data_IF_432717475961
#
_entry.id   IF_432717475961
#
_cell.length_a   1.000
_cell.length_b   1.000
_cell.length_c   1.000
_cell.angle_alpha   90.00
_cell.angle_beta   90.00
_cell.angle_gamma   90.00
#
_symmetry.space_group_name_H-M   'P 1'
#
loop_
_entity.id
_entity.type
_entity.pdbx_description
1 polymer ?
#
# COMPACT_ATOMS: atom_id res chain seq x y z
N UNK A 1 9.21 29.37 5.70
CA UNK A 1 7.79 29.00 5.64
C UNK A 1 6.77 27.38 5.36
N UNK A 2 7.43 27.51 4.27
CA UNK A 2 7.44 25.19 4.22
C UNK A 2 7.89 24.57 5.22
N UNK A 3 8.81 24.73 5.98
CA UNK A 3 9.27 23.88 7.16
C UNK A 3 8.70 24.33 8.39
N UNK A 4 7.66 25.29 8.33
CA UNK A 4 6.99 25.28 9.97
C UNK A 4 5.80 24.10 9.50
N UNK A 5 5.14 24.00 8.08
CA UNK A 5 4.31 23.41 7.84
C UNK A 5 4.95 22.09 7.81
N UNK A 6 5.62 21.46 7.53
CA UNK A 6 6.26 20.04 7.82
C UNK A 6 6.02 19.47 9.05
N UNK A 7 7.19 20.45 9.88
CA UNK A 7 6.82 20.24 11.25
C UNK A 7 5.26 19.96 12.15
N UNK A 8 4.41 20.35 11.58
CA UNK A 8 3.57 20.37 12.21
C UNK A 8 2.61 18.92 11.38
N UNK A 9 2.81 18.96 10.11
CA UNK A 9 2.50 17.35 9.66
C UNK A 9 3.23 15.97 10.23
N UNK A 10 4.25 16.45 10.60
CA UNK A 10 4.79 15.23 11.49
C UNK A 10 4.51 14.94 12.79
N UNK A 11 3.82 15.95 13.67
CA UNK A 11 3.08 15.47 14.95
C UNK A 11 2.22 15.22 14.84
N UNK A 12 1.31 15.44 13.50
CA UNK A 12 0.31 15.08 13.48
C UNK A 12 0.40 13.36 12.73
N UNK A 13 1.26 12.67 12.50
CA UNK A 13 1.21 11.42 11.89
C UNK A 13 1.86 10.66 13.16
N UNK A 14 2.85 11.25 14.25
CA UNK A 14 3.36 11.20 15.16
C UNK A 14 2.23 11.00 16.35
N UNK A 15 1.58 11.63 16.38
CA UNK A 15 0.07 11.41 17.16
C UNK A 15 -0.91 10.37 16.20
N UNK A 16 -0.83 10.07 15.38
CA UNK A 16 -2.02 9.27 14.59
C UNK A 16 -1.26 7.49 15.24
N UNK A 17 -0.18 7.21 14.78
CA UNK A 17 0.91 6.46 14.87
C UNK A 17 0.59 6.00 17.13
N UNK A 18 1.03 7.28 17.60
CA UNK A 18 0.61 6.89 18.74
C UNK A 18 -0.69 6.44 19.73
N UNK A 19 -1.68 6.88 19.16
CA UNK A 19 -3.28 6.77 19.26
C UNK A 19 -3.42 5.20 18.58
N UNK A 20 -3.31 5.11 17.43
CA UNK A 20 -3.68 3.81 16.84
C UNK A 20 -2.54 2.98 16.26
N UNK A 21 -1.89 2.55 16.85
CA UNK A 21 -0.13 2.00 16.60
C UNK A 21 -0.46 1.22 15.47
N UNK A 22 -1.56 0.00 15.15
CA UNK A 22 -1.38 -1.14 14.49
C UNK A 22 -2.64 -0.89 13.58
N UNK A 23 -2.94 0.30 13.20
CA UNK A 23 -3.97 0.65 12.52
C UNK A 23 -3.33 0.61 11.10
N UNK A 24 -4.03 0.78 9.91
CA UNK A 24 -3.15 1.02 8.80
C UNK A 24 -3.41 2.58 8.27
N UNK A 25 -4.05 3.35 9.21
CA UNK A 25 -3.68 4.70 9.15
C UNK A 25 -2.41 5.39 9.91
N UNK A 26 -2.21 4.31 10.56
CA UNK A 26 -0.64 4.11 11.44
C UNK A 26 0.06 3.97 10.35
N UNK A 27 0.18 2.82 9.75
CA UNK A 27 1.48 2.54 8.62
C UNK A 27 1.32 3.62 7.35
N UNK A 28 0.19 4.27 7.14
CA UNK A 28 0.22 5.67 6.32
C UNK A 28 0.83 6.47 6.49
N UNK A 29 0.40 6.53 8.08
CA UNK A 29 1.40 8.03 8.78
C UNK A 29 2.75 7.89 8.66
N UNK A 30 3.35 6.69 9.27
CA UNK A 30 4.31 6.35 9.21
C UNK A 30 5.60 6.29 8.10
N UNK A 31 4.53 5.91 6.54
CA UNK A 31 5.15 6.16 5.38
C UNK A 31 5.59 7.89 5.03
N UNK A 32 3.74 8.96 5.30
CA UNK A 32 4.12 10.09 5.21
C UNK A 32 5.31 10.55 6.11
N UNK A 33 5.95 9.90 7.17
CA UNK A 33 6.78 10.46 7.78
C UNK A 33 7.87 10.35 7.50
N UNK A 34 8.23 9.09 6.83
CA UNK A 34 9.27 8.38 6.05
C UNK A 34 9.56 9.36 4.89
N UNK A 35 8.07 9.98 4.12
CA UNK A 35 8.66 10.60 2.86
C UNK A 35 8.38 12.23 3.36
N UNK A 36 8.14 12.21 3.84
CA UNK A 36 7.98 14.14 3.97
C UNK A 36 9.08 14.61 4.39
N UNK A 37 10.25 13.84 4.31
CA UNK A 37 11.99 14.01 4.83
C UNK A 37 12.92 13.84 3.27
N UNK A 38 12.69 15.31 2.85
CA UNK A 38 13.82 14.46 2.14
C UNK A 38 15.43 14.16 1.99
N UNK A 39 16.16 13.62 1.53
CA UNK A 39 17.40 12.82 1.60
C UNK A 39 18.60 13.23 2.02
N UNK A 40 18.66 14.14 3.13
CA UNK A 40 19.50 14.52 3.74
C UNK A 40 19.54 14.84 5.20
N UNK A 41 18.05 14.36 5.85
CA UNK A 41 17.69 14.71 7.13
C UNK A 41 17.14 13.38 7.87
N UNK A 42 17.80 12.18 7.63
CA UNK A 42 17.07 10.84 8.48
C UNK A 42 17.20 11.05 9.55
N UNK A 43 18.16 11.81 10.14
CA UNK A 43 18.59 12.21 11.46
C UNK A 43 16.94 12.10 12.64
N UNK A 44 16.12 12.58 12.01
CA UNK A 44 14.76 13.01 12.76
C UNK A 44 13.82 11.52 13.23
N UNK A 45 13.62 10.88 11.20
CA UNK A 45 13.05 9.91 11.28
C UNK A 45 14.26 8.46 12.94
N UNK A 46 15.55 8.43 12.55
CA UNK A 46 16.54 7.60 12.92
C UNK A 46 15.88 7.82 14.75
N UNK A 47 15.85 9.74 15.27
CA UNK A 47 15.41 9.69 16.11
C UNK A 47 13.94 9.40 17.14
N UNK A 48 13.18 9.33 16.31
CA UNK A 48 11.98 9.00 16.35
C UNK A 48 11.50 7.53 16.52
N UNK A 49 12.53 6.53 15.45
CA UNK A 49 12.50 5.17 16.25
C UNK A 49 13.29 4.49 17.20
N UNK A 50 14.33 5.62 17.55
CA UNK A 50 15.15 5.06 18.64
C UNK A 50 14.12 5.53 20.17
N UNK A 51 13.53 6.48 19.77
CA UNK A 51 12.79 6.66 20.67
C UNK A 51 11.48 5.55 20.75
N UNK A 52 10.67 4.96 19.88
CA UNK A 52 10.67 4.11 20.38
C UNK A 52 10.69 2.60 20.08
N UNK A 53 11.89 2.08 19.60
CA UNK A 53 12.71 1.12 20.11
C UNK A 53 13.19 1.28 21.50
N UNK A 54 13.09 2.09 22.33
CA UNK A 54 13.44 2.19 24.12
C UNK A 54 11.86 2.09 24.55
N UNK A 55 10.63 2.07 23.61
CA UNK A 55 9.79 1.34 24.82
C UNK A 55 9.34 0.09 24.72
N UNK A 56 8.64 -0.18 26.28
CA UNK A 56 8.78 -1.44 26.51
C UNK A 56 7.42 -2.55 25.86
N UNK A 57 6.80 -1.36 25.12
CA UNK A 57 5.28 -2.03 24.22
C UNK A 57 5.84 -2.85 22.48
N UNK A 58 5.96 -3.93 22.41
CA UNK A 58 6.71 -4.27 21.14
C UNK A 58 5.06 -4.13 19.72
N UNK A 59 5.07 -2.56 19.46
CA UNK A 59 4.60 -2.89 18.12
C UNK A 59 4.85 -3.25 16.76
N UNK A 60 4.39 -3.89 15.77
CA UNK A 60 4.69 -4.39 14.55
C UNK A 60 5.22 -3.41 14.22
N UNK A 61 4.24 -1.70 13.97
CA UNK A 61 4.15 -0.78 13.43
C UNK A 61 6.01 -0.32 13.38
N UNK A 62 6.33 -0.36 15.09
CA UNK A 62 7.62 -0.05 14.98
C UNK A 62 8.69 -0.58 14.91
N UNK A 63 8.72 -2.26 14.38
CA UNK A 63 9.42 -2.67 13.68
C UNK A 63 9.84 -2.63 12.37
N UNK A 64 8.56 -2.15 11.65
CA UNK A 64 8.56 -1.63 10.50
C UNK A 64 8.80 -0.63 10.15
N UNK A 65 8.93 0.06 11.13
CA UNK A 65 10.31 1.81 11.46
C UNK A 65 11.37 1.25 11.62
N UNK A 66 11.79 0.29 12.21
CA UNK A 66 13.11 -0.10 12.20
C UNK A 66 13.54 -0.90 10.90
N UNK A 67 13.21 -1.31 10.31
CA UNK A 67 13.29 -1.67 8.80
C UNK A 67 13.51 -0.96 7.64
N UNK A 68 12.53 0.08 7.74
CA UNK A 68 13.05 1.61 7.17
C UNK A 68 14.13 2.06 6.92
N UNK A 69 14.41 1.92 8.42
CA UNK A 69 15.82 3.13 8.76
C UNK A 69 16.91 2.07 8.21
N UNK A 70 16.68 0.52 8.69
CA UNK A 70 17.91 -0.27 8.02
C UNK A 70 18.38 -0.41 6.41
N UNK A 71 16.89 -0.24 6.03
CA UNK A 71 17.13 0.19 4.36
C UNK A 71 17.20 1.03 3.75
N UNK A 72 17.17 2.37 4.64
CA UNK A 72 17.50 3.90 4.46
C UNK A 72 18.97 3.94 4.43
N UNK A 73 19.95 3.31 5.45
CA UNK A 73 21.08 3.84 5.63
C UNK A 73 22.04 3.15 4.24
N UNK A 74 21.55 2.85 3.50
CA UNK A 74 22.42 1.90 1.94
C UNK A 74 22.62 2.75 1.30
N UNK A 75 22.55 4.45 1.48
CA UNK A 75 23.56 5.01 0.71
C UNK A 75 25.22 4.94 0.73
N UNK A 76 25.53 4.37 1.95
CA UNK A 76 27.30 4.46 2.27
C UNK A 76 27.22 3.63 3.02
N UNK A 77 27.64 2.20 2.69
CA UNK A 77 29.22 1.45 3.60
C UNK A 77 28.01 0.34 4.80
N UNK A 78 27.33 -0.29 4.27
CA UNK A 78 27.13 -1.87 5.00
C UNK A 78 27.46 -3.16 4.47
N UNK A 79 28.05 -3.75 5.31
CA UNK A 79 28.60 -5.24 4.54
C UNK A 79 27.63 -6.24 4.84
N UNK A 80 27.97 -7.00 4.00
CA UNK A 80 26.50 -7.79 3.40
C UNK A 80 25.91 -8.60 5.12
N UNK A 81 27.07 -9.03 5.89
CA UNK A 81 26.43 -9.40 7.19
C UNK A 81 25.97 -8.74 8.06
N UNK A 82 26.35 -7.26 7.98
CA UNK A 82 26.30 -6.35 8.92
C UNK A 82 24.23 -6.04 9.03
N UNK A 83 23.84 -6.51 7.78
CA UNK A 83 22.28 -6.30 7.17
C UNK A 83 21.90 -7.27 7.60
N UNK A 84 22.36 -8.76 7.80
CA UNK A 84 21.65 -9.88 8.08
C UNK A 84 21.51 -10.19 9.49
N UNK A 85 22.61 -9.23 10.08
CA UNK A 85 22.55 -9.14 11.71
C UNK A 85 21.35 -8.21 12.04
N UNK A 86 21.16 -7.11 11.58
CA UNK A 86 19.81 -6.14 11.95
C UNK A 86 18.73 -6.79 11.75
N UNK A 87 18.73 -7.62 10.56
CA UNK A 87 17.27 -8.51 10.55
C UNK A 87 16.97 -9.44 11.49
N UNK A 88 18.35 -10.03 11.81
CA UNK A 88 18.05 -11.13 12.88
C UNK A 88 18.10 -10.41 14.08
N UNK A 89 18.54 -9.35 14.31
CA UNK A 89 17.75 -8.77 15.87
C UNK A 89 16.72 -8.03 15.60
N UNK A 90 16.13 -7.48 14.68
CA UNK A 90 14.55 -7.43 14.64
C UNK A 90 13.34 -8.44 14.65
N UNK A 91 14.09 -9.68 13.80
CA UNK A 91 13.25 -10.69 13.72
C UNK A 91 13.45 -11.22 15.28
N UNK A 92 14.50 -11.42 16.09
CA UNK A 92 14.64 -11.96 17.48
C UNK A 92 13.16 -11.08 18.26
N UNK A 93 13.57 -9.42 17.97
CA UNK A 93 12.98 -8.84 19.00
C UNK A 93 11.53 -8.76 18.55
N UNK A 94 10.75 -8.92 17.28
CA UNK A 94 9.78 -9.08 16.81
C UNK A 94 8.86 -10.26 16.20
N UNK A 95 9.48 -11.41 17.10
CA UNK A 95 9.65 -12.44 16.88
C UNK A 95 7.84 -13.31 16.72
N UNK A 96 6.87 -12.74 18.14
CA UNK A 96 5.76 -13.25 18.08
C UNK A 96 4.76 -12.55 17.20
N UNK A 97 4.97 -11.67 16.42
CA UNK A 97 4.46 -11.23 15.59
C UNK A 97 4.38 -11.10 14.11
N UNK A 98 3.65 -10.38 13.53
CA UNK A 98 3.43 -10.85 12.14
C UNK A 98 4.56 -10.24 11.08
N UNK A 99 5.42 -9.61 11.89
CA UNK A 99 6.41 -8.68 10.99
C UNK A 99 7.95 -9.75 10.56
N UNK A 100 7.56 -10.99 11.43
CA UNK A 100 8.63 -12.21 11.20
C UNK A 100 8.31 -12.54 9.66
N UNK A 101 7.58 -12.39 8.85
CA UNK A 101 7.39 -12.69 7.92
C UNK A 101 7.98 -11.77 6.83
N UNK A 102 7.86 -10.31 7.14
CA UNK A 102 8.88 -9.46 6.31
C UNK A 102 10.38 -9.65 6.45
N UNK A 103 10.80 -9.95 7.85
CA UNK A 103 12.35 -9.87 8.19
C UNK A 103 12.47 -11.17 7.31
N UNK A 104 11.97 -12.38 7.46
CA UNK A 104 12.30 -13.51 6.44
C UNK A 104 12.03 -13.33 5.29
N UNK A 105 10.83 -12.47 4.23
CA UNK A 105 10.85 -12.41 2.92
C UNK A 105 11.96 -11.28 2.34
N UNK A 106 12.42 -10.30 3.61
CA UNK A 106 13.43 -9.57 3.25
C UNK A 106 15.43 -10.07 3.40
N UNK A 107 15.41 -10.86 3.97
CA UNK A 107 16.44 -12.24 4.51
C UNK A 107 16.41 -12.73 2.77
N UNK A 108 15.58 -13.48 2.09
CA UNK A 108 15.24 -14.10 1.15
C UNK A 108 15.78 -13.05 0.03
N UNK A 109 15.29 -12.02 -0.53
CA UNK A 109 15.47 -10.97 -1.24
C UNK A 109 16.75 -11.30 -1.18
N UNK A 110 17.26 -10.57 -0.76
CA UNK A 110 18.76 -10.46 0.10
C UNK A 110 19.46 -11.54 -0.33
N UNK A 111 19.31 -12.70 0.32
CA UNK A 111 20.16 -13.79 -0.20
C UNK A 111 19.92 -14.36 -1.63
N UNK A 112 18.85 -13.66 -2.43
CA UNK A 112 18.74 -14.32 -3.75
C UNK A 112 19.41 -13.42 -4.77
N UNK A 113 19.28 -11.74 -4.17
CA UNK A 113 19.42 -10.79 -5.50
C UNK A 113 21.17 -10.16 -4.92
N UNK A 114 21.19 -9.64 -3.77
CA UNK A 114 22.41 -9.47 -3.38
C UNK A 114 23.57 -10.39 -2.68
N UNK A 115 23.53 -11.22 -2.22
CA UNK A 115 24.53 -12.19 -2.10
C UNK A 115 24.86 -13.60 -2.93
N UNK A 116 23.87 -13.72 -4.03
CA UNK A 116 23.88 -14.63 -4.94
C UNK A 116 23.80 -16.31 -3.98
N UNK A 117 23.36 -16.20 -2.93
CA UNK A 117 22.99 -17.18 -1.67
C UNK A 117 22.06 -17.89 -2.47
N UNK A 118 21.76 -18.83 -3.44
CA UNK A 118 20.80 -19.63 -3.76
C UNK A 118 20.45 -20.52 -2.65
N UNK A 119 21.33 -21.23 -1.86
CA UNK A 119 21.05 -22.02 -0.61
C UNK A 119 20.60 -21.47 0.44
N UNK A 120 21.28 -20.48 1.16
CA UNK A 120 19.95 -19.59 2.09
C UNK A 120 19.26 -18.93 1.52
N UNK A 121 18.70 -18.53 -0.05
CA UNK A 121 17.49 -17.96 -0.04
C UNK A 121 16.20 -18.94 0.04
N UNK A 122 16.81 -20.49 -0.83
CA UNK A 122 15.56 -21.65 -0.59
C UNK A 122 15.38 -21.90 1.07
N UNK A 123 16.80 -22.46 1.75
CA UNK A 123 16.46 -22.23 3.40
C UNK A 123 15.34 -21.12 4.02
N UNK A 124 15.76 -19.94 4.05
CA UNK A 124 14.78 -18.94 4.35
C UNK A 124 13.34 -18.91 3.80
N UNK A 125 13.10 -19.43 2.36
CA UNK A 125 12.10 -19.58 1.57
C UNK A 125 11.53 -20.94 2.03
N UNK A 126 12.09 -21.78 2.48
CA UNK A 126 11.20 -22.94 3.69
C UNK A 126 10.12 -22.82 4.60
N UNK A 127 11.75 -21.79 5.23
CA UNK A 127 11.26 -21.10 6.57
C UNK A 127 10.01 -20.09 6.58
N UNK A 128 9.94 -19.63 5.67
CA UNK A 128 8.77 -18.31 5.44
C UNK A 128 7.70 -19.53 5.08
N UNK A 129 7.87 -20.17 4.02
CA UNK A 129 6.54 -21.30 4.20
C UNK A 129 5.42 -21.80 5.41
N UNK A 130 7.16 -23.09 5.93
CA UNK A 130 6.84 -23.24 7.12
C UNK A 130 5.96 -22.38 8.21
N UNK A 131 6.38 -21.01 8.43
CA UNK A 131 5.86 -20.46 9.40
C UNK A 131 4.32 -19.15 8.89
N UNK A 132 4.27 -19.46 7.46
CA UNK A 132 3.25 -18.85 6.75
C UNK A 132 2.96 -19.07 5.26
N UNK A 133 2.43 -20.39 5.70
CA UNK A 133 2.24 -21.31 4.15
C UNK A 133 1.20 -20.84 3.04
N UNK A 134 0.42 -19.74 3.32
CA UNK A 134 -0.48 -18.96 2.63
C UNK A 134 0.15 -17.84 2.30
N UNK A 135 1.10 -17.23 2.70
CA UNK A 135 0.98 -15.86 2.68
C UNK A 135 1.81 -15.31 1.01
N UNK A 136 1.32 -14.45 0.74
CA UNK A 136 1.79 -13.35 -0.30
C UNK A 136 3.22 -13.38 -0.54
N UNK A 137 3.90 -13.30 0.38
CA UNK A 137 5.50 -13.64 0.76
C UNK A 137 6.02 -14.92 0.11
N UNK A 138 4.95 -16.38 0.97
CA UNK A 138 5.58 -17.16 0.62
C UNK A 138 5.76 -17.57 -1.15
N UNK A 139 4.44 -17.51 -1.69
CA UNK A 139 4.32 -17.13 -2.66
C UNK A 139 4.96 -16.81 -4.06
N UNK A 140 5.52 -15.61 -3.20
CA UNK A 140 6.81 -14.55 -4.01
C UNK A 140 7.61 -15.33 -4.16
N UNK A 141 8.44 -16.04 -2.75
CA UNK A 141 9.72 -16.44 -3.47
C UNK A 141 9.83 -17.51 -3.70
N UNK A 142 8.78 -18.41 -3.88
CA UNK A 142 8.47 -19.50 -4.63
C UNK A 142 8.65 -18.61 -6.17
N UNK A 143 7.79 -18.24 -6.47
CA UNK A 143 8.17 -17.02 -7.55
C UNK A 143 9.41 -16.74 -8.40
N UNK A 144 10.02 -16.07 -7.53
CA UNK A 144 11.30 -15.48 -7.59
C UNK A 144 12.33 -16.88 -7.59
N UNK A 145 12.11 -17.86 -7.32
CA UNK A 145 13.23 -19.08 -7.17
C UNK A 145 12.61 -19.76 -8.39
N UNK A 146 11.77 -19.27 -9.53
CA UNK A 146 11.13 -20.04 -10.56
C UNK A 146 10.33 -21.03 -10.52
N UNK A 147 9.91 -21.64 -9.56
CA UNK A 147 8.96 -22.32 -9.27
C UNK A 147 7.48 -22.13 -9.64
N UNK A 148 6.52 -22.40 -10.31
CA UNK A 148 5.06 -22.12 -11.09
C UNK A 148 4.16 -22.70 -9.89
N UNK A 149 4.06 -21.72 -8.75
CA UNK A 149 2.94 -21.88 -7.98
C UNK A 149 2.08 -21.14 -8.19
N UNK A 150 0.93 -21.41 -7.86
CA UNK A 150 -0.58 -20.85 -7.55
C UNK A 150 -1.08 -20.40 -6.31
N UNK A 151 -1.08 -19.32 -5.73
CA UNK A 151 -1.84 -19.31 -4.55
C UNK A 151 -3.29 -20.22 -4.34
N UNK A 152 -3.60 -21.27 -3.93
CA UNK A 152 -4.71 -21.62 -3.97
C UNK A 152 -6.26 -20.81 -3.96
N UNK A 153 -6.59 -19.97 -4.74
CA UNK A 153 -7.27 -19.35 -5.11
C UNK A 153 -8.79 -20.26 -4.33
N UNK A 154 -9.37 -20.09 -3.13
CA UNK A 154 -10.61 -20.49 -3.01
C UNK A 154 -12.09 -20.67 -3.64
N UNK A 155 -12.47 -21.89 -4.08
CA UNK A 155 -13.30 -21.86 -4.77
C UNK A 155 -14.14 -20.28 -4.51
N UNK A 156 -14.85 -20.29 -5.32
CA UNK A 156 -15.92 -18.84 -5.14
C UNK A 156 -16.97 -19.13 -4.18
N UNK A 157 -17.11 -18.99 -3.29
CA UNK A 157 -17.84 -19.64 -2.06
C UNK A 157 -16.73 -19.32 -0.77
N UNK A 158 -17.33 -18.10 -0.12
CA UNK A 158 -16.91 -17.40 1.28
C UNK A 158 -15.20 -16.96 1.59
N UNK A 159 -15.11 -16.46 1.01
CA UNK A 159 -13.86 -15.10 1.54
C UNK A 159 -14.27 -14.72 3.24
N UNK A 160 -13.22 -15.63 3.97
CA UNK A 160 -12.81 -15.10 5.06
C UNK A 160 -11.19 -15.16 5.54
N UNK A 161 -10.65 -14.35 5.36
CA UNK A 161 -9.30 -13.92 5.96
C UNK A 161 -9.36 -12.51 6.27
N UNK A 162 -9.19 -12.30 8.04
CA UNK A 162 -8.82 -10.90 8.30
C UNK A 162 -8.22 -9.99 7.73
N UNK A 163 -8.40 -9.55 6.44
CA UNK A 163 -8.13 -8.03 6.71
C UNK A 163 -9.41 -7.12 7.33
N UNK A 164 -8.94 -5.81 7.69
CA UNK A 164 -9.97 -5.21 7.90
C UNK A 164 -10.65 -4.74 7.20
N UNK A 165 -11.29 -5.63 6.57
CA UNK A 165 -12.82 -5.46 5.35
C UNK A 165 -13.78 -5.10 6.70
N UNK A 166 -14.27 -3.83 6.24
CA UNK A 166 -15.22 -3.20 7.00
C UNK A 166 -16.14 -4.22 6.03
N UNK A 167 -17.07 -5.10 6.39
CA UNK A 167 -17.70 -6.19 6.02
C UNK A 167 -19.13 -5.25 5.99
N UNK A 168 -18.92 -4.21 6.66
CA UNK A 168 -20.03 -3.21 6.99
C UNK A 168 -20.33 -2.63 5.55
N UNK A 169 -21.54 -3.22 4.51
CA UNK A 169 -21.79 -2.57 2.89
C UNK A 169 -22.31 -1.22 3.60
N UNK A 170 -21.62 -0.44 2.85
CA UNK A 170 -21.23 1.56 2.81
C UNK A 170 -23.05 1.61 3.08
N UNK A 171 -23.76 2.32 4.07
CA UNK A 171 -24.74 2.93 4.15
C UNK A 171 -25.22 3.62 3.24
N UNK A 172 -24.18 4.57 2.34
CA UNK A 172 -24.14 5.63 1.29
C UNK A 172 -22.99 5.42 0.52
N UNK A 173 -23.57 6.06 -0.65
CA UNK A 173 -22.52 5.89 -1.77
C UNK A 173 -22.04 6.99 -1.72
N UNK A 174 -20.47 7.11 -1.23
CA UNK A 174 -19.39 8.00 -1.33
C UNK A 174 -18.28 7.27 -2.56
N UNK A 175 -17.77 9.04 -2.95
CA UNK A 175 -16.53 9.43 -3.82
C UNK A 175 -15.08 9.43 -2.34
N UNK A 176 -14.27 8.40 -2.36
CA UNK A 176 -13.62 8.60 -1.74
C UNK A 176 -11.96 9.00 -2.00
N UNK A 177 -12.40 8.86 -3.59
CA UNK A 177 -11.36 10.25 -4.27
C UNK A 177 -9.99 9.59 -4.81
N UNK A 178 -8.73 9.84 -5.28
CA UNK A 178 -7.64 8.81 -6.12
C UNK A 178 -6.48 9.23 -5.21
N UNK A 179 -6.09 8.23 -5.19
CA UNK A 179 -4.23 7.55 -4.66
C UNK A 179 -3.83 6.61 -5.69
N UNK A 180 -2.53 7.19 -6.01
CA UNK A 180 -1.59 8.26 -5.84
C UNK A 180 -2.00 9.88 -6.59
N UNK A 181 -2.39 11.50 -6.03
CA UNK A 181 -2.53 12.67 -6.67
C UNK A 181 -1.61 13.01 -5.86
N UNK A 182 -0.66 13.92 -6.95
CA UNK A 182 -0.27 13.74 -7.85
C UNK A 182 -0.13 12.42 -8.44
N UNK A 183 -0.26 11.92 -9.44
CA UNK A 183 -0.40 10.50 -10.26
C UNK A 183 1.24 10.43 -11.36
N UNK A 184 1.52 8.98 -11.53
CA UNK A 184 2.43 9.11 -12.15
C UNK A 184 3.37 7.10 -12.52
N UNK A 185 2.44 6.38 -13.86
CA UNK A 185 1.23 7.09 -14.80
C UNK A 185 0.10 6.41 -14.11
N UNK A 186 0.00 5.65 -13.30
CA UNK A 186 -1.05 4.91 -12.19
C UNK A 186 -1.29 6.03 -10.79
N UNK A 187 -3.30 6.10 -11.07
CA UNK A 187 -3.65 6.20 -9.90
C UNK A 187 -4.80 5.43 -9.98
N UNK A 188 -5.35 5.24 -8.08
CA UNK A 188 -6.60 4.38 -8.11
C UNK A 188 -7.40 5.13 -7.60
N UNK A 189 -8.80 5.09 -8.17
CA UNK A 189 -9.63 5.85 -7.82
C UNK A 189 -10.80 4.96 -7.03
N UNK A 190 -11.22 5.35 -5.12
CA UNK A 190 -12.23 4.37 -4.26
C UNK A 190 -13.21 5.05 -4.79
N UNK A 191 -14.09 4.04 -4.29
CA UNK A 191 -15.95 4.24 -4.10
C UNK A 191 -16.32 2.94 -3.37
N UNK A 192 -17.76 3.87 -2.46
CA UNK A 192 -18.33 2.89 -2.12
C UNK A 192 -19.59 3.05 -2.61
N UNK A 193 -20.69 2.09 -2.79
CA UNK A 193 -21.83 1.37 -3.05
C UNK A 193 -22.89 0.28 -1.98
N UNK A 194 -23.65 1.29 -1.50
CA UNK A 194 -24.74 1.15 -0.94
C UNK A 194 -25.21 -0.55 -1.29
N UNK A 195 -25.61 -0.48 -2.46
CA UNK A 195 -26.56 -1.25 -3.40
C UNK A 195 -25.61 -1.71 -4.17
N UNK A 196 -26.32 -2.70 -5.08
CA UNK A 196 -25.96 -3.28 -6.62
C UNK A 196 -26.18 -1.97 -7.77
N UNK A 197 -24.94 -1.70 -8.31
CA UNK A 197 -25.17 -0.65 -9.22
C UNK A 197 -24.36 -0.71 -10.42
N UNK A 198 -24.91 0.37 -11.58
CA UNK A 198 -24.13 0.85 -12.76
C UNK A 198 -22.69 1.54 -12.55
N UNK A 199 -22.09 1.64 -12.77
CA UNK A 199 -20.96 2.55 -12.63
C UNK A 199 -20.81 2.86 -13.91
N UNK A 200 -20.36 4.32 -13.83
CA UNK A 200 -19.67 5.36 -14.71
C UNK A 200 -18.92 6.04 -14.31
N UNK A 201 -17.51 5.97 -14.91
CA UNK A 201 -16.24 6.81 -14.37
C UNK A 201 -15.82 7.68 -15.95
N UNK A 202 -16.06 8.93 -16.23
CA UNK A 202 -15.66 9.55 -17.33
C UNK A 202 -14.38 10.53 -16.72
N UNK A 203 -13.52 10.55 -17.53
CA UNK A 203 -12.54 11.75 -17.13
C UNK A 203 -12.38 12.33 -18.32
N UNK A 204 -12.03 13.88 -18.00
CA UNK A 204 -11.87 14.95 -19.11
C UNK A 204 -10.77 15.53 -18.90
N UNK A 205 -9.85 16.39 -20.12
CA UNK A 205 -8.91 17.11 -20.05
C UNK A 205 -9.92 18.20 -19.72
N UNK A 206 -8.79 19.35 -19.31
CA UNK A 206 -9.11 20.49 -18.69
C UNK A 206 -10.00 21.68 -20.03
N UNK A 207 -10.02 21.22 -21.10
CA UNK A 207 -11.03 21.58 -22.05
C UNK A 207 -12.49 21.26 -22.17
N UNK A 208 -12.48 19.93 -21.34
CA UNK A 208 -13.90 19.63 -21.11
C UNK A 208 -13.99 18.21 -22.37
N UNK A 209 -12.85 17.94 -22.97
CA UNK A 209 -12.89 16.55 -23.89
C UNK A 209 -12.03 15.67 -22.99
N UNK A 210 -13.48 14.16 -23.38
CA UNK A 210 -13.43 13.17 -22.97
C UNK A 210 -12.61 12.19 -23.52
N UNK A 211 -11.50 11.51 -22.57
CA UNK A 211 -9.96 11.37 -22.91
C UNK A 211 -10.57 9.70 -22.44
N UNK A 212 -11.13 9.24 -21.71
CA UNK A 212 -11.38 7.85 -20.88
C UNK A 212 -12.81 7.73 -20.42
N UNK A 213 -13.73 6.71 -20.65
CA UNK A 213 -14.58 6.19 -20.06
C UNK A 213 -14.66 5.10 -19.51
N UNK A 214 -14.69 4.65 -18.11
CA UNK A 214 -14.97 3.14 -17.63
C UNK A 214 -16.45 2.93 -17.14
N UNK A 215 -16.88 1.66 -18.25
CA UNK A 215 -18.27 1.88 -17.67
C UNK A 215 -18.88 0.18 -16.82
N UNK A 216 -19.04 -0.60 -15.86
CA UNK A 216 -19.36 -1.36 -15.24
C UNK A 216 -20.57 -1.76 -15.03
N UNK A 217 -21.37 -2.60 -15.47
CA UNK A 217 -22.89 -3.46 -14.99
C UNK A 217 -22.97 -3.87 -13.83
N UNK A 218 -23.63 -3.88 -12.85
CA UNK A 218 -24.06 -4.56 -12.05
C UNK A 218 -22.96 -4.92 -11.02
N UNK A 219 -22.31 -4.02 -10.49
CA UNK A 219 -21.23 -3.93 -10.14
C UNK A 219 -21.88 -4.07 -7.83
N UNK A 220 -21.45 -5.55 -7.36
CA UNK A 220 -22.25 -5.48 -6.28
C UNK A 220 -22.01 -4.56 -5.54
N UNK A 221 -22.55 -4.47 -4.35
CA UNK A 221 -22.74 -3.17 -3.13
C UNK A 221 -21.36 -3.68 -2.39
N UNK A 222 -20.85 -2.61 -1.86
CA UNK A 222 -19.32 -3.06 -0.84
C UNK A 222 -18.24 -1.68 -1.63
N UNK A 223 -16.92 -1.53 -1.06
CA UNK A 223 -15.84 -0.80 -1.72
C UNK A 223 -15.02 -1.31 -2.71
N UNK A 224 -14.84 -0.74 -3.69
CA UNK A 224 -14.87 -0.71 -5.19
C UNK A 224 -14.04 0.17 -5.75
N UNK A 225 -13.17 -0.02 -6.73
CA UNK A 225 -12.16 0.71 -7.41
C UNK A 225 -11.81 0.79 -8.59
N UNK A 226 -11.37 1.78 -9.38
CA UNK A 226 -11.27 1.82 -10.54
C UNK A 226 -9.46 2.51 -11.13
N UNK A 227 -8.92 1.29 -11.77
CA UNK A 227 -7.12 1.98 -11.70
C UNK A 227 -7.32 2.50 -12.95
N UNK A 228 -6.40 3.67 -13.30
CA UNK A 228 -6.41 4.58 -14.49
C UNK A 228 -5.44 4.86 -14.64
N UNK A 229 -4.73 4.57 -15.72
CA UNK A 229 -3.13 4.36 -16.31
C UNK A 229 -2.56 5.39 -17.02
N UNK A 230 -3.55 6.75 -17.03
CA UNK A 230 -3.31 7.67 -17.83
C UNK A 230 -3.23 7.42 -19.22
N UNK A 231 -3.60 6.80 -19.94
CA UNK A 231 -4.00 6.22 -21.13
C UNK A 231 -5.27 6.71 -21.70
N UNK A 232 -5.43 7.29 -22.98
CA UNK A 232 -6.77 7.37 -23.52
C UNK A 232 -7.88 6.68 -24.21
N UNK A 233 -8.60 6.48 -24.17
CA UNK A 233 -9.52 5.70 -25.14
C UNK A 233 -9.03 4.56 -26.14
N UNK A 234 -8.36 5.50 -27.00
CA UNK A 234 -7.60 5.12 -27.92
C UNK A 234 -6.23 4.13 -26.87
N UNK A 235 -5.66 3.99 -26.25
CA UNK A 235 -4.66 2.92 -25.18
C UNK A 235 -3.34 4.07 -25.71
N UNK A 236 -3.28 5.41 -25.89
CA UNK A 236 -2.20 6.51 -26.14
C UNK A 236 -2.43 7.14 -25.20
N UNK A 237 -1.06 7.05 -24.45
CA UNK A 237 -0.51 8.03 -23.15
C UNK A 237 -0.86 9.61 -23.32
N UNK A 238 -1.59 10.13 -22.06
CA UNK A 238 -2.15 11.13 -22.09
C UNK A 238 -0.52 12.65 -21.39
N UNK A 239 -0.73 13.53 -21.56
CA UNK A 239 0.19 14.46 -20.99
C UNK A 239 -0.03 14.79 -19.96
N UNK A 240 0.95 15.67 -19.07
CA UNK A 240 1.21 15.84 -17.67
C UNK A 240 -0.02 16.75 -17.78
N UNK A 241 -0.82 16.88 -16.35
CA UNK A 241 -1.46 18.03 -16.50
C UNK A 241 -2.80 18.09 -15.53
N UNK A 242 -3.45 18.69 -15.35
CA UNK A 242 -5.21 18.63 -14.89
C UNK A 242 -6.17 17.98 -15.60
N UNK A 243 -6.25 16.82 -15.09
CA UNK A 243 -7.94 16.01 -15.49
C UNK A 243 -8.97 16.60 -14.56
N UNK A 244 -10.32 16.15 -15.10
CA UNK A 244 -11.12 16.23 -14.36
C UNK A 244 -11.92 14.73 -14.42
N UNK A 245 -12.41 14.35 -13.33
CA UNK A 245 -13.76 12.85 -13.71
C UNK A 245 -14.55 13.16 -13.10
N UNK A 246 -16.26 12.65 -13.29
CA UNK A 246 -17.19 12.21 -13.26
C UNK A 246 -17.62 11.01 -13.08
N UNK A 247 -17.77 10.44 -11.96
CA UNK A 247 -18.26 9.26 -11.31
C UNK A 247 -19.43 9.45 -11.29
N UNK A 248 -20.52 8.31 -11.51
CA UNK A 248 -21.88 8.10 -11.65
C UNK A 248 -21.91 6.72 -11.17
N UNK A 249 -22.98 6.23 -10.59
CA UNK A 249 -23.31 4.98 -9.93
C UNK A 249 -25.18 5.34 -9.54
N UNK A 250 -25.62 4.54 -10.52
CA UNK A 250 -27.11 4.09 -10.37
C UNK A 250 -27.39 2.72 -9.95
N UNK A 251 -28.51 2.92 -9.07
CA UNK A 251 -28.65 1.42 -8.55
C UNK A 251 -29.46 0.54 -9.04
N UNK A 252 -29.12 -0.54 -9.23
CA UNK A 252 -30.25 -1.58 -10.04
C UNK A 252 -30.84 -2.39 -9.18
N UNK A 253 -31.13 -2.21 -8.30
CA UNK A 253 -32.16 -2.63 -6.86
C UNK A 253 -33.50 -2.66 -6.70
N UNK A 254 -34.13 -1.81 -7.86
CA UNK A 254 -35.24 -1.38 -8.25
C UNK A 254 -35.20 0.15 -7.26
N UNK A 255 -34.36 0.87 -6.76
CA UNK A 255 -34.28 2.00 -5.61
C UNK A 255 -34.44 2.68 -6.85
N UNK A 256 -33.62 3.19 -8.12
CA UNK A 256 -33.42 4.10 -8.58
C UNK A 256 -32.41 5.41 -8.34
N UNK A 257 -31.82 5.22 -7.11
CA UNK A 257 -30.66 5.82 -6.74
C UNK A 257 -29.65 6.24 -7.63
N UNK A 258 -29.50 7.17 -8.21
CA UNK A 258 -28.07 7.86 -8.78
C UNK A 258 -27.56 8.59 -7.55
N UNK A 259 -25.99 8.54 -7.78
CA UNK A 259 -24.98 9.33 -6.70
C UNK A 259 -23.92 9.76 -8.07
N UNK A 260 -23.80 10.84 -8.48
CA UNK A 260 -23.04 11.25 -9.09
C UNK A 260 -21.57 12.61 -8.30
N UNK A 261 -20.64 12.43 -8.94
CA UNK A 261 -19.63 13.69 -7.78
C UNK A 261 -18.39 13.41 -8.74
N UNK A 262 -17.55 14.73 -8.79
CA UNK A 262 -16.45 14.94 -9.83
C UNK A 262 -15.38 15.65 -8.36
N UNK A 263 -14.67 15.59 -9.15
CA UNK A 263 -12.82 15.50 -8.63
C UNK A 263 -12.11 15.47 -9.57
N UNK A 264 -10.42 16.23 -9.31
CA UNK A 264 -9.68 16.34 -10.10
C UNK A 264 -8.42 15.59 -9.53
N UNK A 265 -7.67 15.32 -10.94
CA UNK A 265 -6.44 14.52 -11.11
C UNK A 265 -5.32 15.39 -11.55
N UNK A 266 -4.27 15.31 -11.24
CA UNK A 266 -3.22 15.64 -11.42
C UNK A 266 -2.70 14.62 -12.11
N UNK A 267 -2.27 14.76 -13.24
CA UNK A 267 -0.66 13.85 -13.77
C UNK A 267 0.12 14.38 -14.03
N UNK A 268 1.35 13.99 -13.30
CA UNK A 268 2.66 14.11 -13.21
C UNK A 268 3.28 13.39 -14.28
N UNK A 269 4.29 13.56 -15.47
CA UNK A 269 5.70 12.22 -16.66
C UNK A 269 6.79 12.94 -15.71
#
# INVERSE_FOLDING_TARGET
>A
MRVKKYNQAAKICESVITEFPDSARSYLALDLLWQSRKNDDKTLFKQYVDNKAKSKVKKQLYGVAELMLAFSERANTADSKERVAVLDVIGEKYKDTPLVEHVLFQKFMFYLYEENNIELAKTTSAELGKLFPESESYYASQRHLGNDVVKPTEPLLAKNAPNEEITEIPKTYELLGNYPNPFNPSTTIKYALPYSSNVELTIYDITGKVVKVFSESGQSAGYQNIVWNGNSQQGSQVSSGVYLYRFKATSIDGSNKVFEKTAKLLMLK
#
